data_IF_558102380451
#
_entry.id   IF_558102380451
#
_cell.length_a   1.000
_cell.length_b   1.000
_cell.length_c   1.000
_cell.angle_alpha   90.00
_cell.angle_beta   90.00
_cell.angle_gamma   90.00
#
_symmetry.space_group_name_H-M   'P 1'
#
loop_
_entity.id
_entity.type
_entity.pdbx_description
1 polymer ?
#
# COMPACT_ATOMS: atom_id res chain seq x y z
N UNK A 1 14.51 30.73 -10.94
CA UNK A 1 13.57 29.79 -10.54
C UNK A 1 12.33 30.11 -11.14
N UNK A 2 11.44 29.45 -12.11
CA UNK A 2 9.67 30.32 -12.74
C UNK A 2 8.95 28.91 -12.26
N UNK A 3 8.48 29.32 -11.16
CA UNK A 3 7.05 29.10 -10.88
C UNK A 3 6.14 28.02 -11.41
N UNK A 4 6.53 26.93 -12.02
CA UNK A 4 5.37 26.17 -12.90
C UNK A 4 3.70 26.55 -12.67
N UNK A 5 3.02 27.15 -13.18
CA UNK A 5 1.78 27.37 -13.04
C UNK A 5 1.28 26.17 -12.23
N UNK A 6 0.86 26.01 -11.55
CA UNK A 6 -0.24 24.89 -11.04
C UNK A 6 -1.42 25.02 -11.76
N UNK A 7 -1.26 23.79 -12.85
CA UNK A 7 -2.28 23.72 -14.23
C UNK A 7 -3.46 22.98 -13.19
N UNK A 8 -4.42 23.45 -12.93
CA UNK A 8 -5.89 22.94 -12.85
C UNK A 8 -5.75 20.97 -13.61
N UNK A 9 -5.76 20.46 -12.66
CA UNK A 9 -5.56 19.18 -12.78
C UNK A 9 -7.55 18.77 -12.95
N UNK A 10 -8.15 18.97 -13.66
CA UNK A 10 -9.89 18.03 -13.85
C UNK A 10 -9.68 16.68 -13.49
N UNK A 11 -9.98 16.02 -12.73
CA UNK A 11 -10.04 14.34 -12.81
C UNK A 11 -11.68 13.82 -12.22
N UNK A 12 -11.72 12.95 -12.47
CA UNK A 12 -13.10 11.74 -11.55
C UNK A 12 -12.51 10.55 -11.41
N UNK A 13 -13.87 9.69 -10.94
CA UNK A 13 -12.86 8.22 -10.64
C UNK A 13 -14.00 7.35 -10.02
N UNK A 14 -13.73 6.81 -9.54
CA UNK A 14 -14.52 5.24 -8.67
C UNK A 14 -13.71 4.84 -7.12
N UNK A 15 -14.16 5.18 -6.30
CA UNK A 15 -13.56 4.21 -5.02
C UNK A 15 -14.04 3.38 -4.71
N UNK A 16 -13.69 2.63 -3.59
CA UNK A 16 -14.31 0.87 -3.06
C UNK A 16 -14.24 -0.04 -4.31
N UNK A 17 -13.45 -0.04 -5.29
CA UNK A 17 -13.63 -0.68 -6.52
C UNK A 17 -13.12 -2.18 -5.65
N UNK A 18 -13.59 -3.40 -4.78
CA UNK A 18 -13.10 -4.46 -3.98
C UNK A 18 -13.06 -5.56 -5.59
N UNK A 19 -11.17 -5.71 -5.20
CA UNK A 19 -11.11 -6.84 -6.61
C UNK A 19 -9.93 -7.80 -6.18
N UNK A 20 -10.70 -8.91 -6.54
CA UNK A 20 -9.59 -10.42 -5.99
C UNK A 20 -9.48 -11.08 -7.26
N UNK A 21 -7.70 -11.87 -7.08
CA UNK A 21 -7.59 -12.44 -8.08
C UNK A 21 -7.40 -13.79 -6.89
N UNK A 22 -7.09 -14.98 -7.44
CA UNK A 22 -6.76 -16.59 -6.53
C UNK A 22 -6.01 -16.95 -7.12
N UNK A 23 -4.70 -17.40 -6.85
CA UNK A 23 -3.72 -17.89 -6.79
C UNK A 23 -2.97 -17.19 -8.06
N UNK A 24 -2.60 -15.90 -7.40
CA UNK A 24 -1.59 -14.62 -8.37
C UNK A 24 -0.35 -15.53 -8.12
N UNK A 25 0.65 -15.05 -9.03
CA UNK A 25 2.25 -14.78 -9.01
C UNK A 25 2.49 -15.02 -7.31
N UNK A 26 2.93 -16.08 -6.91
CA UNK A 26 3.72 -15.95 -5.31
C UNK A 26 4.98 -14.98 -5.99
N UNK A 27 5.21 -14.19 -4.68
CA UNK A 27 5.94 -12.94 -3.88
C UNK A 27 7.50 -13.80 -3.30
N UNK A 28 8.43 -14.05 -4.17
CA UNK A 28 9.20 -15.01 -3.01
C UNK A 28 11.02 -14.40 -3.84
N UNK A 29 11.99 -14.97 -2.90
CA UNK A 29 13.11 -14.44 -3.15
C UNK A 29 13.62 -12.65 -2.73
N UNK A 30 12.32 -12.37 -1.91
CA UNK A 30 13.25 -10.90 -1.29
C UNK A 30 13.90 -10.91 -0.38
N UNK A 31 14.41 -9.94 -0.28
CA UNK A 31 15.94 -10.00 0.63
C UNK A 31 15.42 -10.16 2.41
N UNK A 32 15.91 -10.88 2.89
CA UNK A 32 16.26 -11.11 4.61
C UNK A 32 16.58 -10.47 5.15
N UNK A 33 16.03 -9.68 6.32
CA UNK A 33 16.07 -8.88 7.18
C UNK A 33 16.15 -9.55 8.72
N UNK A 34 16.82 -9.05 9.66
CA UNK A 34 16.98 -9.80 10.61
C UNK A 34 15.89 -9.80 12.33
N UNK A 35 15.01 -8.91 11.95
CA UNK A 35 14.01 -8.77 12.21
C UNK A 35 12.76 -9.44 11.28
N UNK A 36 12.54 -10.08 10.82
CA UNK A 36 11.57 -10.40 10.54
C UNK A 36 12.08 -12.01 9.40
N UNK A 37 10.83 -13.03 9.78
CA UNK A 37 11.07 -14.15 9.06
C UNK A 37 10.49 -13.81 7.67
N UNK A 38 9.57 -12.89 7.83
CA UNK A 38 8.61 -12.78 6.16
C UNK A 38 9.56 -13.21 4.74
N UNK A 39 9.36 -14.33 4.33
CA UNK A 39 10.06 -14.95 2.85
C UNK A 39 9.38 -14.48 2.20
N UNK A 40 8.32 -14.26 1.74
CA UNK A 40 7.38 -14.36 0.67
C UNK A 40 5.61 -14.84 1.05
N UNK A 41 5.13 -14.86 -0.18
CA UNK A 41 3.65 -15.14 0.49
C UNK A 41 3.38 -15.59 -1.34
N UNK A 42 2.78 -16.95 -0.64
CA UNK A 42 2.23 -17.48 -1.96
C UNK A 42 0.90 -17.02 -2.95
N UNK A 43 0.11 -15.74 -2.09
CA UNK A 43 -0.55 -14.65 -3.12
C UNK A 43 -1.82 -15.80 -3.31
N UNK A 44 -2.30 -16.88 -2.74
CA UNK A 44 -3.54 -17.64 -3.46
C UNK A 44 -5.04 -16.67 -3.18
N UNK A 45 -4.80 -15.71 -2.17
CA UNK A 45 -5.58 -14.59 -2.43
C UNK A 45 -5.02 -13.27 -2.57
N UNK A 46 -5.03 -12.86 -3.58
CA UNK A 46 -5.15 -11.15 -3.88
C UNK A 46 -5.98 -10.45 -3.75
N UNK A 47 -6.16 -9.75 -2.77
CA UNK A 47 -7.22 -8.87 -2.80
C UNK A 47 -6.88 -7.25 -2.46
N UNK A 48 -7.81 -6.82 -3.30
CA UNK A 48 -7.54 -5.47 -2.81
C UNK A 48 -8.90 -4.46 -2.77
N UNK A 49 -8.63 -3.14 -1.54
CA UNK A 49 -9.70 -2.22 -2.20
C UNK A 49 -8.93 -0.96 -2.97
N UNK A 50 -9.51 -0.54 -4.08
CA UNK A 50 -8.85 0.14 -5.60
C UNK A 50 -9.83 1.75 -5.47
N UNK A 51 -9.31 2.84 -5.28
CA UNK A 51 -9.78 3.54 -6.19
C UNK A 51 -8.93 4.21 -6.93
N UNK A 52 -9.59 4.37 -8.16
CA UNK A 52 -8.99 4.96 -9.44
C UNK A 52 -9.99 6.57 -9.64
N UNK A 53 -8.76 7.47 -10.65
CA UNK A 53 -9.15 8.53 -10.68
C UNK A 53 -8.17 8.39 -12.50
N UNK A 54 -9.07 9.63 -13.10
CA UNK A 54 -8.54 9.43 -14.72
C UNK A 54 -9.18 11.33 -14.73
N UNK A 55 -8.19 11.70 -14.97
CA UNK A 55 -7.49 13.09 -15.97
C UNK A 55 -7.35 13.34 -17.25
N UNK A 56 -7.73 14.68 -17.93
CA UNK A 56 -7.61 15.37 -19.13
C UNK A 56 -8.06 16.56 -19.46
N UNK A 57 -7.52 17.02 -20.62
CA UNK A 57 -8.50 18.24 -20.63
C UNK A 57 -9.48 17.93 -21.94
N UNK A 58 -9.54 16.71 -22.20
CA UNK A 58 -10.48 15.99 -22.85
C UNK A 58 -11.79 15.91 -22.12
N UNK A 59 -11.64 15.74 -20.68
CA UNK A 59 -12.93 15.83 -19.95
C UNK A 59 -13.52 17.52 -19.88
N UNK A 60 -13.27 18.56 -19.98
CA UNK A 60 -13.21 19.87 -19.42
C UNK A 60 -14.39 20.05 -20.39
N UNK A 61 -15.14 20.08 -21.24
CA UNK A 61 -16.67 20.24 -22.00
C UNK A 61 -17.39 18.94 -20.91
N UNK A 62 -17.16 18.17 -20.38
CA UNK A 62 -18.33 17.69 -19.21
C UNK A 62 -18.53 18.28 -17.93
N UNK A 63 -17.53 19.31 -17.56
CA UNK A 63 -17.44 19.81 -16.45
C UNK A 63 -18.23 21.80 -16.91
N UNK A 64 -17.80 21.77 -17.68
CA UNK A 64 -18.62 23.28 -18.24
C UNK A 64 -19.80 23.36 -19.39
N UNK A 65 -20.10 22.40 -19.77
CA UNK A 65 -21.18 21.91 -20.82
C UNK A 65 -22.07 21.16 -20.47
N UNK A 66 -21.10 20.56 -19.63
CA UNK A 66 -22.75 19.11 -19.08
C UNK A 66 -22.56 17.47 -20.69
N UNK A 67 -21.76 18.00 -21.54
CA UNK A 67 -21.04 16.99 -22.47
C UNK A 67 -20.51 15.81 -22.28
N UNK A 68 -21.27 14.71 -22.27
CA UNK A 68 -20.63 13.31 -21.22
C UNK A 68 -19.63 12.13 -22.44
N UNK A 69 -19.90 12.87 -23.84
CA UNK A 69 -19.49 11.86 -25.03
C UNK A 69 -18.28 11.42 -24.33
N UNK A 70 -17.01 11.90 -24.07
CA UNK A 70 -15.93 11.14 -23.56
C UNK A 70 -15.84 10.50 -22.24
N UNK A 71 -16.59 10.63 -21.46
CA UNK A 71 -17.01 10.53 -20.06
C UNK A 71 -16.86 8.38 -19.92
N UNK A 72 -15.58 8.05 -19.43
CA UNK A 72 -16.25 7.20 -18.92
C UNK A 72 -16.95 6.82 -17.67
N UNK A 73 -17.72 5.87 -17.81
CA UNK A 73 -18.90 5.45 -17.00
C UNK A 73 -18.05 5.19 -15.55
N UNK A 74 -18.07 5.43 -14.69
CA UNK A 74 -17.65 4.63 -13.61
C UNK A 74 -17.70 3.32 -12.97
N UNK A 75 -18.90 2.68 -13.37
CA UNK A 75 -18.97 1.45 -12.93
C UNK A 75 -18.45 0.47 -14.15
N UNK A 76 -18.25 1.36 -15.58
CA UNK A 76 -16.94 1.07 -16.64
C UNK A 76 -15.49 0.70 -16.19
N UNK A 77 -15.38 1.79 -15.20
CA UNK A 77 -13.66 1.89 -14.14
C UNK A 77 -13.81 0.39 -13.28
N UNK A 78 -14.89 0.47 -12.57
CA UNK A 78 -14.93 -0.93 -11.82
C UNK A 78 -14.84 -2.15 -12.17
N UNK A 79 -15.54 -2.32 -13.56
CA UNK A 79 -15.21 -3.51 -14.21
C UNK A 79 -14.49 -3.73 -14.86
N UNK A 80 -13.72 -3.29 -15.39
CA UNK A 80 -12.40 -2.73 -16.10
C UNK A 80 -11.12 -3.14 -14.93
N UNK A 81 -11.12 -2.64 -13.90
CA UNK A 81 -9.81 -2.49 -12.92
C UNK A 81 -10.14 -4.48 -12.52
N UNK A 82 -11.58 -4.72 -12.15
CA UNK A 82 -11.38 -5.87 -11.18
C UNK A 82 -11.26 -7.21 -12.84
N UNK A 83 -11.85 -6.83 -14.15
CA UNK A 83 -11.18 -7.88 -15.08
C UNK A 83 -9.80 -7.87 -15.46
N UNK A 84 -8.87 -6.68 -15.43
CA UNK A 84 -7.41 -6.49 -15.02
C UNK A 84 -6.92 -7.38 -13.99
N UNK A 85 -7.22 -7.37 -12.78
CA UNK A 85 -7.04 -8.33 -11.93
C UNK A 85 -6.96 -9.77 -12.01
N UNK A 86 -8.00 -10.11 -12.52
CA UNK A 86 -7.85 -11.22 -12.93
C UNK A 86 -7.23 -11.85 -14.43
N UNK A 87 -6.22 -11.32 -14.88
CA UNK A 87 -5.36 -11.62 -15.58
C UNK A 87 -3.88 -10.96 -15.11
N UNK A 88 -3.81 -10.13 -14.32
CA UNK A 88 -2.79 -9.86 -13.52
C UNK A 88 -1.63 -10.85 -13.75
N UNK A 89 -0.46 -10.82 -14.13
CA UNK A 89 0.95 -11.79 -13.59
C UNK A 89 1.86 -11.39 -13.21
N UNK A 90 1.63 -10.66 -12.13
CA UNK A 90 2.70 -10.41 -10.86
C UNK A 90 1.99 -10.60 -10.05
N UNK A 91 2.89 -10.28 -8.80
CA UNK A 91 2.85 -10.77 -7.29
C UNK A 91 2.72 -9.36 -6.27
N UNK A 92 2.52 -8.10 -6.49
CA UNK A 92 2.36 -7.09 -6.22
C UNK A 92 1.39 -6.03 -6.09
N UNK A 93 0.72 -5.55 -5.34
CA UNK A 93 -0.04 -4.47 -5.61
C UNK A 93 0.65 -3.33 -6.17
N UNK A 94 1.42 -2.57 -5.97
CA UNK A 94 2.35 -1.78 -7.08
C UNK A 94 1.98 -2.17 -8.57
N UNK A 95 2.92 -3.43 -8.44
CA UNK A 95 2.94 -4.05 -9.60
C UNK A 95 1.61 -3.84 -10.73
N UNK A 96 0.69 -4.24 -9.79
CA UNK A 96 -0.68 -4.12 -10.45
C UNK A 96 -1.07 -2.66 -10.61
N UNK A 97 -0.93 -1.79 -9.61
CA UNK A 97 -0.73 -0.01 -10.32
C UNK A 97 -0.25 0.07 -11.23
N UNK A 98 0.76 -0.13 -11.87
CA UNK A 98 1.51 0.16 -12.97
C UNK A 98 0.58 -0.34 -13.96
N UNK A 99 0.60 -1.61 -13.91
CA UNK A 99 -0.18 -2.42 -15.11
C UNK A 99 -1.63 -1.71 -15.46
N UNK A 100 -2.60 -2.01 -14.52
CA UNK A 100 -3.76 -1.37 -14.59
C UNK A 100 -3.90 0.30 -15.16
N UNK A 101 -2.93 1.19 -14.45
CA UNK A 101 -2.76 2.30 -15.09
C UNK A 101 -2.07 2.38 -16.89
N UNK A 102 -1.32 2.03 -17.12
CA UNK A 102 -0.91 1.44 -18.42
C UNK A 102 -1.93 1.10 -19.26
N UNK A 103 -2.85 0.18 -18.92
CA UNK A 103 -3.97 -0.26 -19.41
C UNK A 103 -5.28 0.36 -19.92
N UNK A 104 -5.49 1.68 -18.86
CA UNK A 104 -6.47 3.08 -18.87
C UNK A 104 -5.67 3.52 -19.98
N UNK A 105 -4.41 4.25 -20.21
CA UNK A 105 -3.80 5.06 -21.21
C UNK A 105 -4.07 3.67 -22.29
N UNK A 106 -3.61 2.67 -22.77
CA UNK A 106 -3.76 2.25 -23.85
C UNK A 106 -5.14 2.30 -24.62
N UNK A 107 -6.00 1.86 -23.71
CA UNK A 107 -8.04 1.58 -23.97
C UNK A 107 -8.35 2.92 -24.57
N UNK A 108 -8.23 4.31 -23.41
CA UNK A 108 -8.57 5.61 -23.38
C UNK A 108 -7.51 6.28 -23.91
N UNK A 109 -7.53 6.78 -25.22
CA UNK A 109 -6.45 7.38 -25.82
C UNK A 109 -6.69 8.83 -25.75
N UNK A 110 -7.33 9.31 -24.96
CA UNK A 110 -8.27 10.67 -24.79
C UNK A 110 -7.77 10.75 -23.23
N UNK A 111 -7.04 10.24 -22.41
CA UNK A 111 -6.98 10.55 -21.12
C UNK A 111 -5.46 10.88 -20.56
N UNK A 112 -5.23 12.07 -19.93
CA UNK A 112 -3.76 12.73 -19.94
C UNK A 112 -3.01 11.91 -18.07
N UNK A 113 -4.08 11.87 -17.43
CA UNK A 113 -3.44 11.73 -15.90
C UNK A 113 -4.37 10.15 -15.38
N UNK A 114 -3.65 9.34 -15.36
CA UNK A 114 -4.38 8.60 -14.26
C UNK A 114 -3.83 7.87 -12.58
N UNK A 115 -4.80 7.90 -11.74
CA UNK A 115 -3.96 7.43 -10.39
C UNK A 115 -5.15 6.35 -9.52
N UNK A 116 -4.14 5.37 -9.35
CA UNK A 116 -4.39 3.99 -8.24
C UNK A 116 -3.99 4.72 -7.32
N UNK A 117 -4.76 4.05 -6.33
CA UNK A 117 -4.76 3.74 -4.78
C UNK A 117 -5.04 2.24 -4.80
N UNK A 118 -4.40 1.82 -4.26
CA UNK A 118 -4.93 0.08 -3.89
C UNK A 118 -4.43 -0.11 -2.29
N UNK A 119 -5.43 -0.38 -1.63
CA UNK A 119 -5.03 -1.03 -0.30
C UNK A 119 -5.40 -2.40 -0.55
N UNK A 120 -4.54 -3.42 0.21
CA UNK A 120 -4.71 -4.75 0.57
C UNK A 120 -5.90 -5.41 1.70
N UNK A 121 -6.82 -6.07 0.93
CA UNK A 121 -7.46 -6.61 2.00
C UNK A 121 -6.65 -8.36 2.56
N UNK A 122 -6.36 -7.89 4.12
CA UNK A 122 -5.46 -8.70 4.44
C UNK A 122 -6.39 -9.82 4.73
N UNK A 123 -6.09 -10.63 4.28
CA UNK A 123 -6.43 -12.20 4.38
C UNK A 123 -5.78 -13.60 5.06
N UNK A 124 -6.27 -13.93 5.78
CA UNK A 124 -5.09 -15.13 6.41
C UNK A 124 -5.99 -16.61 6.24
N UNK A 125 -4.86 -17.31 6.22
CA UNK A 125 -5.82 -19.10 6.35
C UNK A 125 -6.04 -19.35 7.78
N UNK A 126 -7.38 -19.81 7.54
CA UNK A 126 -7.64 -20.58 9.12
C UNK A 126 -7.40 -21.92 9.18
N UNK A 127 -7.08 -22.35 10.43
CA UNK A 127 -7.13 -23.84 10.60
C UNK A 127 -8.73 -24.71 10.49
N UNK A 128 -8.39 -25.64 9.47
CA UNK A 128 -8.83 -26.69 9.76
C UNK A 128 -8.21 -28.18 10.24
N UNK A 129 -9.96 -29.10 10.38
CA UNK A 129 -9.41 -30.49 11.49
C UNK A 129 -9.28 -31.18 9.90
N UNK A 130 -7.94 -31.67 10.06
CA UNK A 130 -8.00 -32.97 9.55
C UNK A 130 -7.26 -34.00 9.79
N UNK A 131 -7.80 -35.04 9.69
CA UNK A 131 -7.18 -36.45 10.32
C UNK A 131 -6.86 -36.44 11.91
N UNK A 132 -7.62 -35.99 12.39
CA UNK A 132 -7.09 -35.41 13.69
C UNK A 132 -6.03 -33.97 14.53
N UNK A 133 -5.57 -33.79 13.30
CA UNK A 133 -4.75 -32.71 13.29
C UNK A 133 -5.06 -31.58 12.84
N UNK A 134 -4.46 -30.16 13.44
CA UNK A 134 -4.72 -29.31 12.46
C UNK A 134 -3.53 -28.95 11.69
N UNK A 135 -4.59 -28.32 11.08
CA UNK A 135 -3.63 -28.11 9.27
C UNK A 135 -4.26 -26.74 8.71
N UNK A 136 -3.35 -25.83 8.10
CA UNK A 136 -3.70 -24.61 7.54
C UNK A 136 -5.10 -25.16 6.41
N UNK A 137 -5.69 -24.50 6.04
CA UNK A 137 -6.84 -24.50 5.27
C UNK A 137 -6.29 -23.89 4.00
N UNK A 138 -6.64 -24.53 2.76
CA UNK A 138 -6.47 -24.17 1.56
C UNK A 138 -7.35 -23.02 0.56
N UNK A 139 -8.16 -23.25 1.34
CA UNK A 139 -9.43 -23.07 1.24
C UNK A 139 -10.35 -22.13 1.52
N UNK A 140 -10.27 -21.92 2.55
CA UNK A 140 -10.95 -20.89 3.70
C UNK A 140 -9.72 -19.90 4.11
N UNK A 141 -10.22 -18.57 4.17
CA UNK A 141 -9.82 -17.65 4.65
C UNK A 141 -10.53 -16.47 4.99
N UNK A 142 -9.91 -15.75 6.29
CA UNK A 142 -10.13 -14.64 7.09
C UNK A 142 -10.00 -13.06 7.14
N UNK A 143 -10.31 -11.99 6.46
CA UNK A 143 -9.89 -10.74 7.24
C UNK A 143 -9.14 -10.72 8.80
N UNK A 144 -8.19 -10.40 8.68
CA UNK A 144 -7.81 -11.01 9.97
C UNK A 144 -7.05 -9.72 10.98
N UNK A 145 -6.61 -8.96 10.36
CA UNK A 145 -5.60 -7.71 11.05
C UNK A 145 -6.12 -5.91 10.28
N UNK A 146 -5.98 -5.04 11.17
CA UNK A 146 -6.49 -4.21 10.80
C UNK A 146 -5.27 -3.51 10.10
N UNK A 147 -4.14 -3.24 9.96
CA UNK A 147 -2.74 -2.90 9.57
C UNK A 147 -2.83 -3.81 8.06
N UNK A 148 -2.88 -2.88 6.95
CA UNK A 148 -2.60 -3.38 5.18
C UNK A 148 -1.46 -2.11 4.59
N UNK A 149 -0.75 -2.94 3.72
CA UNK A 149 -1.08 -2.36 2.92
C UNK A 149 -0.92 -1.59 1.84
N UNK A 150 -0.34 -0.55 0.96
CA UNK A 150 -1.55 0.66 -0.09
C UNK A 150 -0.33 0.92 -0.69
N UNK A 151 -0.59 0.77 -2.05
CA UNK A 151 0.12 1.12 -3.44
C UNK A 151 -0.45 2.25 -3.61
N UNK A 152 -0.14 3.61 -3.90
CA UNK A 152 -0.05 4.80 -4.11
C UNK A 152 0.46 4.97 -5.74
N UNK A 153 -0.22 5.60 -6.74
CA UNK A 153 0.57 5.64 -7.81
C UNK A 153 -0.37 6.63 -9.23
N UNK A 154 0.78 7.63 -9.80
CA UNK A 154 0.20 8.54 -10.79
C UNK A 154 1.13 8.44 -11.77
N UNK A 155 0.33 8.26 -12.77
CA UNK A 155 0.81 8.38 -14.24
C UNK A 155 0.34 9.79 -15.20
N UNK A 156 1.41 10.01 -15.43
CA UNK A 156 0.60 11.09 -16.95
C UNK A 156 0.86 10.99 -18.09
N UNK A 157 0.61 11.34 -19.49
CA UNK A 157 0.48 11.35 -20.58
C UNK A 157 1.46 12.72 -20.96
N UNK A 158 2.78 12.74 -21.34
CA UNK A 158 3.59 14.10 -21.73
C UNK A 158 3.79 13.43 -23.16
N UNK A 159 3.70 14.27 -24.11
CA UNK A 159 4.03 13.60 -25.54
C UNK A 159 4.07 12.46 -26.18
N UNK A 160 3.02 12.11 -26.07
CA UNK A 160 3.34 10.36 -26.05
C UNK A 160 3.64 9.85 -25.21
N UNK A 161 4.25 9.75 -24.69
CA UNK A 161 5.06 9.14 -23.21
C UNK A 161 4.44 9.11 -21.90
N UNK A 162 4.36 8.05 -21.43
CA UNK A 162 4.07 7.63 -20.31
C UNK A 162 4.86 8.01 -19.39
N UNK A 163 5.03 8.61 -18.43
CA UNK A 163 5.60 8.85 -17.28
C UNK A 163 5.13 9.07 -15.83
N UNK A 164 5.73 7.67 -14.81
CA UNK A 164 5.68 7.47 -13.40
C UNK A 164 5.81 8.76 -12.55
N UNK A 165 4.55 9.66 -12.56
CA UNK A 165 5.43 11.07 -11.66
C UNK A 165 5.14 10.58 -10.14
N UNK A 166 4.24 9.78 -9.91
CA UNK A 166 4.46 9.64 -8.16
C UNK A 166 4.24 8.15 -7.93
N UNK A 167 4.86 7.42 -6.83
CA UNK A 167 5.01 5.97 -6.65
C UNK A 167 5.18 6.18 -5.40
N UNK A 168 4.22 5.60 -4.08
CA UNK A 168 4.52 5.61 -2.76
C UNK A 168 3.94 3.75 -2.61
N UNK A 169 4.66 3.05 -1.40
CA UNK A 169 4.06 1.88 -0.58
C UNK A 169 4.04 2.59 1.10
N UNK A 170 3.00 2.10 1.48
CA UNK A 170 2.65 2.20 2.77
C UNK A 170 2.09 0.85 3.66
N UNK A 171 2.36 1.23 4.87
CA UNK A 171 1.91 0.79 6.04
C UNK A 171 0.49 1.73 6.38
N UNK A 172 -0.34 1.15 6.25
CA UNK A 172 -2.00 2.27 7.01
C UNK A 172 -2.40 0.85 8.51
N UNK A 173 -2.84 2.01 9.23
CA UNK A 173 -3.66 1.55 10.89
C UNK A 173 -2.50 0.50 11.27
N UNK A 174 -1.28 0.41 11.67
CA UNK A 174 -0.52 -0.31 12.43
C UNK A 174 -0.68 0.41 14.13
N UNK A 175 -1.53 -0.95 14.65
CA UNK A 175 -1.38 -0.45 15.91
C UNK A 175 -1.10 -1.19 16.72
N UNK A 176 -0.11 -0.58 18.18
CA UNK A 176 0.79 -1.49 18.85
C UNK A 176 0.46 -0.96 19.90
N UNK A 177 0.64 -1.73 21.19
CA UNK A 177 0.63 -1.27 22.72
C UNK A 177 1.67 -2.19 23.27
N UNK A 178 2.30 -1.08 24.12
CA UNK A 178 3.55 -1.85 24.70
C UNK A 178 2.99 -2.00 26.50
N UNK A 179 3.06 -2.86 26.96
CA UNK A 179 2.15 -3.06 28.49
C UNK A 179 2.49 -2.46 29.63
N UNK A 180 4.23 -2.19 29.68
CA UNK A 180 4.93 -1.85 30.50
C UNK A 180 5.97 -0.21 30.19
N UNK A 181 6.63 0.33 30.44
CA UNK A 181 7.67 0.90 30.22
C UNK A 181 7.07 2.17 29.48
N UNK A 182 6.03 2.83 29.53
CA UNK A 182 5.73 4.09 29.03
C UNK A 182 5.78 5.12 30.59
N UNK A 183 7.04 5.61 30.45
CA UNK A 183 7.13 6.74 31.39
C UNK A 183 7.50 8.30 30.73
N UNK A 184 6.14 8.28 30.55
CA UNK A 184 6.24 10.36 29.98
C UNK A 184 6.64 10.66 31.30
N UNK A 185 7.31 10.20 31.89
CA UNK A 185 8.18 11.37 32.90
C UNK A 185 7.36 12.98 33.30
N UNK A 186 7.43 13.82 32.34
CA UNK A 186 8.27 15.17 32.02
C UNK A 186 6.68 15.72 32.04
N UNK A 187 5.61 15.23 31.29
CA UNK A 187 4.20 15.65 31.24
C UNK A 187 3.16 15.25 31.90
N UNK A 188 3.23 14.34 33.23
CA UNK A 188 2.05 14.33 33.74
C UNK A 188 2.60 14.95 35.41
N UNK A 189 1.61 15.51 35.79
CA UNK A 189 1.58 15.90 37.34
C UNK A 189 2.07 14.73 37.80
N UNK A 190 3.16 14.81 39.16
CA UNK A 190 3.60 13.45 39.93
C UNK A 190 2.87 12.90 40.70
N UNK A 191 1.47 12.96 41.11
CA UNK A 191 0.59 12.34 40.85
C UNK A 191 -0.04 10.68 40.49
N UNK A 192 0.25 10.59 40.00
CA UNK A 192 -0.03 9.47 38.72
C UNK A 192 1.26 8.43 38.54
N UNK A 193 2.10 8.25 39.50
CA UNK A 193 3.05 7.59 39.61
C UNK A 193 2.36 5.71 39.74
N UNK A 194 1.48 5.70 38.46
CA UNK A 194 1.25 4.55 38.32
C UNK A 194 1.59 3.98 36.86
N UNK A 195 2.78 2.73 37.86
CA UNK A 195 3.65 1.91 36.76
C UNK A 195 3.08 0.95 36.04
N UNK A 196 1.69 0.89 35.61
CA UNK A 196 0.79 0.40 34.46
C UNK A 196 -0.01 1.11 33.61
N UNK A 197 0.83 2.11 33.07
CA UNK A 197 0.23 2.57 31.66
C UNK A 197 0.84 2.27 30.40
N UNK A 198 -0.08 1.46 29.60
CA UNK A 198 0.16 0.64 28.28
C UNK A 198 0.58 2.30 27.33
N UNK A 199 1.40 2.28 26.50
CA UNK A 199 1.88 3.05 25.74
C UNK A 199 1.05 2.09 24.85
N UNK A 200 0.22 2.69 23.78
CA UNK A 200 -0.64 2.49 23.03
C UNK A 200 -0.51 4.04 21.49
N UNK A 201 -0.21 3.06 20.37
CA UNK A 201 0.48 4.14 19.33
C UNK A 201 -0.49 3.96 18.01
N UNK A 202 -0.49 4.31 16.93
CA UNK A 202 -1.40 4.90 15.86
C UNK A 202 0.00 5.04 14.83
N UNK A 203 -0.01 3.68 13.86
CA UNK A 203 1.23 4.46 12.94
C UNK A 203 0.60 3.87 11.84
N UNK A 204 1.04 5.15 10.84
CA UNK A 204 0.96 5.13 9.12
C UNK A 204 2.32 5.46 8.62
N UNK A 205 3.10 4.58 7.78
CA UNK A 205 4.48 4.28 7.50
C UNK A 205 4.40 4.11 5.84
N UNK A 206 5.02 5.51 5.51
CA UNK A 206 4.68 5.57 4.00
C UNK A 206 6.26 5.40 3.38
N UNK A 207 6.97 5.15 2.56
CA UNK A 207 8.43 4.84 2.00
C UNK A 207 8.23 4.96 0.31
N UNK A 208 9.18 5.73 -0.53
CA UNK A 208 9.49 5.96 -1.91
C UNK A 208 10.87 5.33 -2.00
N UNK A 209 10.69 4.49 -3.24
CA UNK A 209 11.68 4.15 -3.51
C UNK A 209 12.86 4.89 -4.65
N UNK A 210 14.10 4.97 -4.37
CA UNK A 210 14.61 5.37 -5.47
C UNK A 210 14.82 5.16 -6.32
N UNK A 211 14.25 4.21 -7.09
CA UNK A 211 13.89 3.33 -8.05
C UNK A 211 12.98 2.99 -8.40
N UNK A 212 11.77 4.03 -8.84
CA UNK A 212 10.22 3.47 -8.83
C UNK A 212 9.92 2.01 -9.31
N UNK A 213 10.95 1.58 -10.25
CA UNK A 213 10.79 0.28 -10.87
C UNK A 213 10.87 -1.25 -9.68
N UNK A 214 11.65 -0.81 -8.62
CA UNK A 214 11.89 -1.41 -7.71
C UNK A 214 10.65 -2.18 -7.12
N UNK A 215 9.50 -0.82 -6.61
CA UNK A 215 8.10 -1.65 -6.16
C UNK A 215 7.73 -2.35 -6.51
N UNK A 216 7.53 -2.79 -8.16
CA UNK A 216 6.72 -3.81 -9.08
C UNK A 216 6.76 -5.27 -8.84
N UNK A 217 8.11 -5.28 -7.99
CA UNK A 217 8.42 -6.50 -7.74
C UNK A 217 9.19 -7.54 -8.36
N UNK A 218 9.54 -6.92 -10.16
CA UNK A 218 10.44 -7.60 -10.85
C UNK A 218 11.54 -8.14 -10.28
N UNK A 219 12.64 -7.43 -9.51
CA UNK A 219 13.58 -7.62 -9.01
C UNK A 219 13.42 -7.87 -7.31
N UNK A 220 12.80 -8.79 -6.92
CA UNK A 220 12.62 -9.18 -5.59
C UNK A 220 13.23 -8.84 -4.65
N UNK A 221 14.71 -8.84 -4.85
CA UNK A 221 15.76 -8.74 -3.08
C UNK A 221 15.51 -7.15 -3.44
N UNK A 222 14.82 -6.15 -4.16
CA UNK A 222 14.75 -4.74 -4.12
C UNK A 222 13.14 -4.33 -3.24
N UNK A 223 12.45 -4.96 -3.49
CA UNK A 223 11.26 -5.10 -3.33
C UNK A 223 11.34 -5.03 -1.47
N UNK A 224 10.42 -3.75 -0.89
CA UNK A 224 10.32 -4.18 0.37
C UNK A 224 8.50 -4.14 0.65
N UNK A 225 8.83 -5.72 1.58
CA UNK A 225 7.55 -6.02 1.97
C UNK A 225 7.12 -5.42 3.05
N UNK A 226 6.02 -5.33 3.14
CA UNK A 226 4.96 -4.59 4.24
C UNK A 226 4.82 -5.28 5.17
N UNK A 227 4.97 -6.41 5.18
CA UNK A 227 5.41 -7.73 6.42
C UNK A 227 6.81 -7.46 6.75
N UNK A 228 7.80 -7.50 6.26
CA UNK A 228 9.15 -6.53 6.62
C UNK A 228 9.06 -5.77 7.42
N UNK A 229 8.58 -4.72 7.03
CA UNK A 229 7.92 -3.24 7.54
C UNK A 229 7.87 -3.30 9.06
N UNK A 230 6.52 -4.12 8.75
CA UNK A 230 5.71 -4.37 10.28
C UNK A 230 6.08 -5.10 11.27
N UNK A 231 7.37 -5.82 10.95
CA UNK A 231 7.99 -6.69 12.28
C UNK A 231 9.07 -5.85 12.47
N UNK A 232 10.12 -5.14 11.58
CA UNK A 232 11.18 -4.24 12.27
C UNK A 232 10.29 -3.62 13.03
N UNK A 233 9.60 -2.76 12.41
CA UNK A 233 8.68 -1.40 13.42
C UNK A 233 8.18 -1.72 15.28
N UNK A 234 7.77 -3.51 14.85
CA UNK A 234 7.16 -4.05 15.82
C UNK A 234 8.49 -4.33 17.27
N UNK A 235 9.48 -4.82 16.16
CA UNK A 235 10.86 -5.21 17.05
C UNK A 235 11.70 -3.85 17.92
N UNK A 236 11.59 -2.44 16.89
CA UNK A 236 12.30 -1.78 17.53
C UNK A 236 11.52 -0.68 18.56
N UNK A 237 9.52 -0.96 18.22
CA UNK A 237 9.02 -1.01 19.67
C UNK A 237 8.92 -1.37 20.70
N UNK A 238 9.60 -2.95 20.69
CA UNK A 238 9.70 -3.49 21.51
C UNK A 238 10.97 -3.07 22.20
N UNK A 239 12.28 -2.92 21.65
CA UNK A 239 13.23 -3.01 22.22
C UNK A 239 14.02 -1.62 22.60
N UNK A 240 12.91 -0.60 22.25
CA UNK A 240 13.21 1.20 22.66
C UNK A 240 12.71 0.88 24.09
N UNK A 241 13.56 1.53 24.67
CA UNK A 241 13.41 2.30 26.26
C UNK A 241 13.37 3.55 25.92
N UNK A 242 12.65 4.16 25.77
CA UNK A 242 12.49 6.34 25.59
C UNK A 242 10.72 6.31 26.22
N UNK A 243 11.40 7.35 26.75
CA UNK A 243 10.04 8.65 27.01
C UNK A 243 9.36 9.51 26.26
N UNK A 244 10.15 9.63 24.90
CA UNK A 244 10.25 10.23 23.67
C UNK A 244 9.78 9.31 22.30
N UNK A 245 8.07 10.00 22.14
CA UNK A 245 7.69 9.65 20.89
C UNK A 245 8.56 10.12 19.62
N UNK A 246 9.25 11.21 19.58
CA UNK A 246 10.13 11.85 18.67
C UNK A 246 11.12 11.06 18.76
N UNK A 247 12.06 10.54 19.45
CA UNK A 247 12.70 9.68 19.38
C UNK A 247 12.59 8.12 18.70
N UNK A 248 11.26 7.45 19.04
CA UNK A 248 10.76 6.22 18.39
C UNK A 248 11.06 6.44 17.15
N UNK A 249 10.10 7.98 16.67
CA UNK A 249 10.12 7.88 15.11
C UNK A 249 11.31 8.17 14.60
N UNK A 250 12.07 8.55 15.27
CA UNK A 250 13.29 9.19 14.17
C UNK A 250 14.37 7.28 14.23
N UNK A 251 14.28 6.79 15.38
CA UNK A 251 15.47 5.67 15.49
C UNK A 251 14.44 4.23 14.66
N UNK A 252 12.74 4.21 14.29
CA UNK A 252 12.11 3.62 13.26
C UNK A 252 13.24 4.39 11.72
N UNK A 253 12.86 5.58 11.64
CA UNK A 253 13.07 5.78 10.40
C UNK A 253 14.78 5.35 9.88
N UNK A 254 15.35 5.76 10.81
CA UNK A 254 17.01 5.27 10.95
C UNK A 254 17.08 4.13 10.56
N UNK A 255 16.22 2.90 10.88
CA UNK A 255 16.76 1.80 10.96
C UNK A 255 15.61 1.27 9.63
N UNK A 256 14.57 2.08 9.16
CA UNK A 256 14.25 1.43 7.89
C UNK A 256 14.94 1.64 6.70
N UNK A 257 15.61 2.98 6.43
CA UNK A 257 17.15 3.51 5.95
C UNK A 257 17.86 1.97 5.86
N UNK A 258 18.16 1.87 6.45
CA UNK A 258 19.26 1.03 6.89
C UNK A 258 19.39 -0.48 6.54
N UNK A 259 17.83 -0.82 6.32
CA UNK A 259 17.58 -2.36 6.37
C UNK A 259 17.22 -2.32 4.90
N UNK A 260 16.67 -0.87 4.41
CA UNK A 260 16.18 -1.11 2.92
C UNK A 260 16.68 0.40 2.33
N UNK A 261 17.99 0.15 1.74
CA UNK A 261 18.73 1.23 1.42
C UNK A 261 18.35 1.87 -0.17
N UNK A 262 17.44 0.77 -0.53
CA UNK A 262 16.72 1.04 -2.00
C UNK A 262 15.48 2.03 -1.80
#
# INVERSE_FOLDING_TARGET
MKSNPKENKLYYGKGDVFAYRTYAKPLTGISHIPESMFTGRHNIILGANIKVKIGGKAFEPSFVEGENSLVIATDSMKNFIQRHLAYYEGSTLEGFSEYVSKAFFETYSHIDYVSIIAEEIPFTVVSEVSDGSLKASDLVFKKSRNERSRSSMEMIRMDDALILSEQSSSIMDLQLIKVSGSSFEDFVEKELEDSNRPLYIYLNIHWIYKEQSDAFGETPRKYVAAEQVVDLVTSIFHNTETTSIQYLLYEIGCMMLRRFPQ
#
